data_IF_338008333501
#
_entry.id   IF_338008333501
#
_cell.length_a   1.000
_cell.length_b   1.000
_cell.length_c   1.000
_cell.angle_alpha   90.00
_cell.angle_beta   90.00
_cell.angle_gamma   90.00
#
_symmetry.space_group_name_H-M   'P 1'
#
loop_
_entity.id
_entity.type
_entity.pdbx_description
1 polymer ?
#
# COMPACT_ATOMS: atom_id res chain seq x y z
N UNK A 1 9.12 -9.52 0.02
CA UNK A 1 10.60 -9.70 -0.35
C UNK A 1 10.67 -11.30 -0.13
N UNK A 2 10.64 -11.93 0.67
CA UNK A 2 11.10 -13.38 0.73
C UNK A 2 10.03 -14.33 0.09
N UNK A 3 8.68 -13.75 -0.13
CA UNK A 3 7.73 -14.69 -1.10
C UNK A 3 8.30 -14.37 -2.71
N UNK A 4 8.67 -13.44 -2.98
CA UNK A 4 9.16 -13.47 -3.87
C UNK A 4 11.00 -13.86 -4.47
N UNK A 5 11.69 -14.30 -3.34
CA UNK A 5 12.55 -15.21 -3.14
C UNK A 5 12.40 -16.53 -3.80
N UNK A 6 11.42 -17.02 -2.59
CA UNK A 6 11.00 -18.08 -2.59
C UNK A 6 10.11 -18.56 -4.01
N UNK A 7 9.17 -17.76 -4.44
CA UNK A 7 9.05 -17.85 -6.21
C UNK A 7 9.55 -18.12 -7.01
N UNK A 8 10.83 -17.19 -6.65
CA UNK A 8 12.17 -17.61 -7.74
C UNK A 8 12.88 -18.42 -7.59
N UNK A 9 13.13 -18.85 -6.36
CA UNK A 9 14.01 -20.07 -5.87
C UNK A 9 13.86 -21.09 -4.27
N UNK A 10 12.31 -21.63 -4.93
CA UNK A 10 12.16 -22.20 -3.05
C UNK A 10 13.10 -22.82 -2.55
N UNK A 11 13.90 -23.58 -3.51
CA UNK A 11 14.94 -24.41 -2.68
C UNK A 11 15.84 -23.51 -2.36
N UNK A 12 16.88 -23.01 -2.34
CA UNK A 12 17.59 -22.12 -2.27
C UNK A 12 16.99 -20.90 -1.27
N UNK A 13 15.80 -20.27 -1.22
CA UNK A 13 15.43 -19.62 -0.22
C UNK A 13 15.41 -20.78 1.14
N UNK A 14 14.73 -21.59 0.62
CA UNK A 14 14.73 -22.41 2.41
C UNK A 14 15.58 -22.73 2.42
N UNK A 15 16.76 -23.30 2.39
CA UNK A 15 19.09 -23.53 2.52
C UNK A 15 18.79 -22.40 3.24
N UNK A 16 18.77 -20.99 2.27
CA UNK A 16 19.13 -20.34 3.51
C UNK A 16 18.51 -19.65 4.50
N UNK A 17 17.28 -19.56 4.92
CA UNK A 17 16.60 -19.55 5.79
C UNK A 17 16.94 -20.66 7.22
N UNK A 18 17.79 -21.82 6.59
CA UNK A 18 18.24 -22.98 7.48
C UNK A 18 19.54 -22.64 8.32
N UNK A 19 20.33 -21.80 6.97
CA UNK A 19 21.77 -21.69 7.48
C UNK A 19 21.56 -20.41 8.46
N UNK A 20 20.67 -19.92 7.97
CA UNK A 20 20.42 -18.43 8.85
C UNK A 20 20.01 -18.87 10.33
N UNK A 21 19.44 -19.89 10.68
CA UNK A 21 18.85 -20.51 11.93
C UNK A 21 19.86 -20.91 12.97
N UNK A 22 21.08 -21.53 11.99
CA UNK A 22 22.42 -22.16 12.79
C UNK A 22 23.25 -20.87 13.09
N UNK A 23 23.27 -19.76 12.90
CA UNK A 23 23.51 -18.47 13.12
C UNK A 23 23.34 -17.68 14.02
N UNK A 24 21.58 -17.34 13.98
CA UNK A 24 21.04 -16.73 14.81
C UNK A 24 20.85 -17.33 16.56
N UNK A 25 20.68 -19.08 16.52
CA UNK A 25 20.79 -19.68 17.24
C UNK A 25 19.83 -19.01 18.60
N UNK A 26 18.85 -19.70 19.01
CA UNK A 26 17.96 -19.59 20.18
C UNK A 26 16.15 -20.55 19.64
N UNK A 27 16.34 -20.35 18.61
CA UNK A 27 14.65 -21.17 18.40
C UNK A 27 14.50 -22.87 18.15
N UNK A 28 13.46 -23.45 19.01
CA UNK A 28 13.64 -24.51 18.72
C UNK A 28 12.67 -24.94 17.11
N UNK A 29 11.80 -24.21 16.42
CA UNK A 29 11.27 -23.69 15.54
C UNK A 29 11.94 -23.58 14.34
N UNK A 30 12.36 -23.79 13.00
CA UNK A 30 12.50 -23.73 11.87
C UNK A 30 12.24 -22.14 12.01
N UNK A 31 12.81 -21.45 10.96
CA UNK A 31 13.11 -20.16 10.23
C UNK A 31 11.78 -19.86 9.26
N UNK A 32 11.54 -20.83 8.36
CA UNK A 32 10.59 -21.41 7.74
C UNK A 32 9.45 -21.80 7.59
N UNK A 33 9.07 -22.37 9.23
CA UNK A 33 8.22 -23.05 9.33
C UNK A 33 7.45 -21.81 9.86
N UNK A 34 8.10 -20.94 10.94
CA UNK A 34 7.56 -19.68 11.34
C UNK A 34 6.98 -18.87 10.41
N UNK A 35 7.85 -18.55 9.24
CA UNK A 35 7.40 -17.37 8.73
C UNK A 35 6.20 -18.04 7.85
N UNK A 36 6.17 -19.41 7.42
CA UNK A 36 4.72 -20.24 6.75
C UNK A 36 3.92 -19.09 7.66
N UNK A 37 3.48 -19.70 8.84
CA UNK A 37 2.71 -19.73 9.80
C UNK A 37 2.49 -18.30 9.96
N UNK A 38 3.25 -17.38 10.01
CA UNK A 38 3.06 -16.14 9.57
C UNK A 38 2.50 -15.33 8.74
N UNK A 39 2.82 -15.71 7.38
CA UNK A 39 2.49 -15.36 5.88
C UNK A 39 0.80 -15.63 5.90
N UNK A 40 0.76 -16.86 6.28
CA UNK A 40 -0.73 -17.73 6.70
C UNK A 40 -1.67 -16.81 7.56
N UNK A 41 -1.19 -16.20 8.42
CA UNK A 41 -1.85 -15.59 9.60
C UNK A 41 -2.10 -14.19 8.53
N UNK A 42 -1.65 -13.30 8.66
CA UNK A 42 -1.11 -11.92 7.76
C UNK A 42 -1.66 -12.15 6.38
N UNK A 43 -2.40 -13.15 5.81
CA UNK A 43 -3.03 -12.98 4.42
C UNK A 43 -3.52 -11.83 3.94
N UNK A 44 -3.94 -11.20 5.04
CA UNK A 44 -5.48 -10.34 5.06
C UNK A 44 -4.93 -8.65 4.97
N UNK A 45 -3.16 -8.73 5.20
CA UNK A 45 -2.73 -7.65 4.98
C UNK A 45 -1.79 -7.45 3.61
N UNK A 46 -1.89 -8.47 2.89
CA UNK A 46 -1.53 -7.85 1.10
C UNK A 46 -2.48 -7.29 1.33
N UNK A 47 -1.50 -6.16 0.76
CA UNK A 47 -2.32 -4.75 -0.20
C UNK A 47 -1.65 -4.28 -1.73
N UNK A 48 -2.54 -4.41 -2.56
CA UNK A 48 -2.72 -3.48 -3.70
C UNK A 48 -1.51 -5.25 -4.37
N UNK A 49 -2.25 -4.50 -6.03
CA UNK A 49 -2.13 -5.79 -7.15
C UNK A 49 -0.83 -6.34 -6.77
N UNK A 50 0.42 -6.14 -6.84
CA UNK A 50 1.60 -6.86 -7.27
C UNK A 50 2.00 -7.61 -5.61
N UNK A 51 1.47 -7.17 -4.35
CA UNK A 51 1.71 -7.76 -3.49
C UNK A 51 0.42 -9.29 -3.35
N UNK A 52 -0.93 -9.14 -3.74
CA UNK A 52 -1.83 -10.22 -3.90
C UNK A 52 -1.20 -11.06 -5.16
N UNK A 53 -0.38 -10.49 -6.11
CA UNK A 53 0.14 -11.60 -6.86
C UNK A 53 0.74 -12.36 -6.84
N UNK A 54 2.07 -11.74 -5.58
CA UNK A 54 3.21 -12.58 -5.48
C UNK A 54 2.64 -13.35 -4.18
N UNK A 55 1.55 -13.18 -3.75
CA UNK A 55 1.18 -13.82 -2.63
C UNK A 55 0.50 -15.10 -2.83
N UNK A 56 -0.10 -15.23 -4.04
CA UNK A 56 -1.12 -16.34 -4.94
C UNK A 56 0.07 -17.35 -5.53
N UNK A 57 0.70 -16.69 -5.92
CA UNK A 57 2.08 -17.47 -6.70
C UNK A 57 2.62 -17.67 -6.09
N UNK A 58 3.19 -17.58 -4.67
CA UNK A 58 4.34 -18.02 -3.72
C UNK A 58 3.24 -18.84 -2.85
N UNK A 59 2.27 -19.28 -2.30
CA UNK A 59 1.20 -19.78 -2.04
C UNK A 59 1.04 -21.13 -2.66
N UNK A 60 0.91 -21.27 -4.64
CA UNK A 60 1.20 -22.18 -5.70
C UNK A 60 2.53 -22.70 -5.38
N UNK A 61 3.08 -22.00 -5.40
CA UNK A 61 5.11 -22.69 -5.47
C UNK A 61 5.13 -23.31 -4.06
N UNK A 62 4.54 -23.33 -2.73
CA UNK A 62 5.13 -23.71 -1.78
C UNK A 62 3.97 -25.46 -1.91
N UNK A 63 2.72 -24.82 -2.33
CA UNK A 63 1.97 -26.50 -2.23
C UNK A 63 2.26 -27.34 -3.72
N UNK A 64 2.93 -26.81 -4.39
CA UNK A 64 3.30 -27.40 -5.76
C UNK A 64 5.00 -28.48 -5.14
N UNK A 65 5.88 -27.91 -4.45
CA UNK A 65 6.43 -28.68 -3.86
C UNK A 65 6.44 -29.97 -3.43
N UNK A 66 7.16 -30.81 -3.92
CA UNK A 66 7.65 -32.67 -3.59
C UNK A 66 7.25 -32.96 -2.25
N UNK A 67 6.68 -33.66 -1.34
CA UNK A 67 6.55 -34.26 -0.29
C UNK A 67 7.87 -34.26 0.52
N UNK A 68 9.15 -34.27 -0.33
CA UNK A 68 10.21 -34.18 0.64
C UNK A 68 11.09 -33.15 0.33
N UNK A 69 10.57 -31.64 -0.29
CA UNK A 69 11.10 -30.83 -0.20
C UNK A 69 10.01 -29.50 0.49
N UNK A 70 9.04 -29.98 0.72
CA UNK A 70 7.95 -28.69 1.08
C UNK A 70 7.96 -28.82 2.81
N UNK A 71 8.35 -27.94 3.35
CA UNK A 71 8.29 -27.44 5.01
C UNK A 71 6.90 -27.63 5.17
N UNK A 72 7.00 -28.37 6.52
CA UNK A 72 6.29 -29.44 7.41
C UNK A 72 5.19 -28.22 7.97
N UNK A 73 5.28 -26.96 8.10
CA UNK A 73 4.42 -25.75 8.38
C UNK A 73 3.41 -25.50 7.03
N UNK A 74 3.12 -26.23 6.14
CA UNK A 74 2.76 -25.94 4.60
C UNK A 74 1.61 -26.96 5.10
N UNK A 75 1.64 -28.28 5.77
CA UNK A 75 1.11 -28.90 5.96
C UNK A 75 0.17 -28.56 7.14
N UNK A 76 0.57 -28.40 8.36
CA UNK A 76 0.40 -27.97 9.47
C UNK A 76 -0.95 -26.59 8.90
N UNK A 77 -0.90 -25.86 8.33
CA UNK A 77 -1.59 -24.67 7.82
C UNK A 77 -2.28 -25.08 6.64
N UNK A 78 -2.79 -26.11 6.56
CA UNK A 78 -3.26 -26.56 4.76
C UNK A 78 -4.58 -26.40 4.69
N UNK A 79 -5.43 -26.07 6.14
CA UNK A 79 -7.02 -25.93 6.19
C UNK A 79 -7.04 -24.34 5.89
N UNK A 80 -6.50 -23.72 6.15
CA UNK A 80 -6.15 -22.26 6.30
C UNK A 80 -5.82 -21.76 4.36
N UNK A 81 -4.77 -22.77 3.66
CA UNK A 81 -4.40 -22.23 2.32
C UNK A 81 -5.35 -22.02 1.65
N UNK A 82 -6.41 -22.41 1.44
CA UNK A 82 -7.78 -22.65 0.81
C UNK A 82 -8.70 -21.37 0.96
N UNK A 83 -8.74 -20.94 1.90
CA UNK A 83 -10.03 -19.99 2.32
C UNK A 83 -8.48 -18.96 2.29
N UNK A 84 -7.63 -18.78 2.04
CA UNK A 84 -6.50 -17.27 2.12
C UNK A 84 -6.35 -17.11 0.38
N UNK A 85 -6.18 -18.21 -0.27
CA UNK A 85 -5.88 -18.07 -1.86
C UNK A 85 -7.70 -17.32 -2.10
N UNK A 86 -8.45 -17.56 -1.66
CA UNK A 86 -10.06 -17.21 -2.37
C UNK A 86 -10.36 -15.66 -1.94
N UNK A 87 -9.51 -15.36 -0.24
CA UNK A 87 -9.30 -14.26 0.25
C UNK A 87 -8.77 -12.96 -1.07
N UNK A 88 -7.43 -13.80 -1.29
CA UNK A 88 -6.73 -12.85 -2.62
C UNK A 88 -6.77 -12.70 -3.69
N UNK A 89 -7.63 -13.87 -4.26
CA UNK A 89 -8.85 -13.38 -5.48
C UNK A 89 -9.97 -12.99 -5.52
N UNK A 90 -10.38 -12.33 -4.61
CA UNK A 90 -11.28 -11.41 -4.60
C UNK A 90 -10.94 -10.30 -4.50
N UNK A 91 -9.79 -9.86 -3.40
CA UNK A 91 -8.33 -8.70 -3.74
C UNK A 91 -8.25 -8.31 -5.06
N UNK A 92 -7.73 -9.83 -6.16
CA UNK A 92 -6.99 -9.62 -7.22
C UNK A 92 -7.95 -8.95 -7.87
N UNK A 93 -9.43 -9.52 -8.15
CA UNK A 93 -10.16 -9.49 -9.24
C UNK A 93 -11.13 -7.93 -8.73
N UNK A 94 -11.20 -7.31 -7.85
CA UNK A 94 -11.43 -5.60 -7.24
C UNK A 94 -10.21 -4.88 -8.26
N UNK A 95 -8.78 -5.48 -7.61
CA UNK A 95 -7.87 -4.47 -8.02
C UNK A 95 -7.46 -4.20 -9.84
N UNK A 96 -7.47 -5.54 -10.26
CA UNK A 96 -7.82 -5.42 -11.57
C UNK A 96 -9.18 -4.91 -12.79
N UNK A 97 -10.34 -4.40 -11.87
CA UNK A 97 -11.14 -4.25 -12.15
C UNK A 97 -11.17 -2.55 -12.11
N UNK A 98 -10.85 -1.74 -10.78
CA UNK A 98 -9.98 -0.64 -10.81
C UNK A 98 -9.34 -0.31 -12.09
N UNK A 99 -8.09 -0.79 -11.97
CA UNK A 99 -6.70 -0.76 -13.22
C UNK A 99 -7.50 -0.44 -14.34
N UNK A 100 -8.64 -1.34 -14.83
CA UNK A 100 -8.99 -1.48 -16.40
C UNK A 100 -9.61 -0.43 -16.47
N UNK A 101 -10.81 0.27 -15.49
CA UNK A 101 -11.25 1.43 -15.26
C UNK A 101 -10.60 2.86 -15.30
N UNK A 102 -9.87 2.73 -14.96
CA UNK A 102 -8.21 3.35 -15.16
C UNK A 102 -7.42 4.17 -16.19
N UNK A 103 -7.42 2.56 -17.19
CA UNK A 103 -7.43 3.08 -18.62
C UNK A 103 -8.04 3.15 -19.48
N UNK A 104 -9.44 2.58 -18.72
CA UNK A 104 -10.64 3.42 -20.28
C UNK A 104 -10.60 5.19 -19.79
N UNK A 105 -10.20 5.79 -18.53
CA UNK A 105 -10.18 7.31 -18.39
C UNK A 105 -9.15 8.28 -19.14
N UNK A 106 -7.83 7.03 -19.27
CA UNK A 106 -6.87 7.71 -20.04
C UNK A 106 -6.68 7.89 -21.50
N UNK A 107 -7.42 6.86 -22.11
CA UNK A 107 -8.51 6.52 -23.55
C UNK A 107 -9.08 8.01 -23.96
N UNK A 108 -10.20 8.07 -23.14
CA UNK A 108 -10.95 9.13 -23.01
C UNK A 108 -10.46 10.62 -22.90
N UNK A 109 -9.75 10.86 -22.45
CA UNK A 109 -8.73 11.91 -22.39
C UNK A 109 -8.05 12.73 -23.13
N UNK A 110 -8.06 11.29 -24.57
CA UNK A 110 -7.08 11.65 -25.98
C UNK A 110 -7.82 12.18 -26.76
N UNK A 111 -9.12 12.70 -26.81
CA UNK A 111 -9.92 12.67 -27.83
C UNK A 111 -10.88 13.67 -28.06
N UNK A 112 -10.28 15.37 -27.33
CA UNK A 112 -10.52 16.34 -27.91
C UNK A 112 -10.04 17.31 -26.51
N UNK A 113 -8.38 17.77 -27.27
CA UNK A 113 -8.10 19.43 -26.77
C UNK A 113 -7.45 19.87 -27.72
N UNK A 114 -8.48 20.48 -28.75
CA UNK A 114 -7.99 22.13 -28.98
C UNK A 114 -8.18 22.92 -28.17
N UNK A 115 -7.34 23.31 -27.13
CA UNK A 115 -7.89 24.10 -26.00
C UNK A 115 -6.77 25.17 -26.51
N UNK A 116 -7.51 26.54 -27.09
CA UNK A 116 -6.73 27.71 -27.14
C UNK A 116 -6.22 27.64 -25.83
N UNK A 117 -4.98 28.08 -25.76
CA UNK A 117 -4.01 28.16 -24.63
C UNK A 117 -4.20 30.37 -24.40
N UNK A 118 -5.42 30.41 -23.83
CA UNK A 118 -5.95 31.27 -22.90
C UNK A 118 -5.58 31.10 -21.76
N UNK A 119 -3.82 31.20 -21.89
CA UNK A 119 -3.40 32.35 -20.36
C UNK A 119 -3.95 31.98 -19.19
N UNK A 120 -3.61 31.21 -18.09
CA UNK A 120 -3.56 31.24 -17.06
C UNK A 120 -3.19 32.78 -16.20
N UNK A 121 -4.29 33.77 -16.70
CA UNK A 121 -4.11 34.72 -15.54
C UNK A 121 -4.44 35.14 -14.07
N UNK A 122 -3.38 34.06 -13.56
CA UNK A 122 -3.54 34.50 -11.90
C UNK A 122 -3.46 35.50 -11.61
N UNK A 123 -4.56 35.97 -11.18
CA UNK A 123 -4.63 36.87 -10.32
C UNK A 123 -6.19 37.21 -9.53
N UNK A 124 -6.45 36.42 -9.00
CA UNK A 124 -7.02 36.32 -7.60
C UNK A 124 -6.66 35.59 -6.51
N UNK A 125 -5.48 36.99 -5.49
CA UNK A 125 -5.15 37.00 -4.23
C UNK A 125 -4.89 38.84 -3.85
N UNK A 126 -6.79 39.13 -3.98
CA UNK A 126 -6.96 39.82 -3.22
C UNK A 126 -7.18 39.61 -1.50
N UNK A 127 -6.67 39.42 -0.32
CA UNK A 127 -6.65 39.80 0.63
C UNK A 127 -7.82 41.01 0.67
N UNK A 128 -8.94 40.90 1.22
CA UNK A 128 -9.75 42.16 1.59
C UNK A 128 -9.15 42.77 2.46
N UNK A 129 -9.08 44.57 2.32
CA UNK A 129 -8.23 45.14 3.04
C UNK A 129 -8.36 45.25 4.23
N UNK A 130 -10.04 44.75 4.84
CA UNK A 130 -10.78 44.92 5.81
C UNK A 130 -9.94 43.51 6.84
N UNK A 131 -9.45 42.85 6.07
CA UNK A 131 -8.73 41.42 6.80
C UNK A 131 -7.63 41.51 7.84
N UNK A 132 -6.53 42.91 6.99
CA UNK A 132 -5.27 43.35 7.36
C UNK A 132 -5.42 44.01 8.79
N UNK A 133 -6.71 45.17 8.79
CA UNK A 133 -6.96 45.72 9.96
C UNK A 133 -7.09 44.90 11.72
N UNK A 134 -7.80 43.78 10.64
CA UNK A 134 -8.31 43.02 11.92
C UNK A 134 -6.82 41.91 12.35
N UNK A 135 -6.17 41.63 11.54
CA UNK A 135 -4.46 41.30 12.15
C UNK A 135 -3.67 42.28 12.74
N UNK A 136 -3.81 43.38 12.25
CA UNK A 136 -3.31 44.08 12.99
C UNK A 136 -3.64 44.42 14.72
N UNK A 137 -5.05 44.32 14.50
CA UNK A 137 -6.03 44.93 16.06
C UNK A 137 -5.23 43.47 16.85
N UNK A 138 -5.25 42.20 16.58
CA UNK A 138 -4.47 41.49 17.21
C UNK A 138 -3.17 41.03 17.76
N UNK A 139 -2.65 41.44 16.93
CA UNK A 139 -0.94 41.65 16.86
C UNK A 139 -1.05 42.50 17.76
N UNK A 140 -1.18 43.61 17.88
CA UNK A 140 -0.96 44.91 18.95
C UNK A 140 -1.65 44.61 20.10
N UNK A 141 -3.16 43.50 20.05
CA UNK A 141 -3.30 43.50 21.51
C UNK A 141 -2.26 42.54 22.20
N UNK A 142 -1.96 41.30 21.62
CA UNK A 142 -0.91 40.14 21.99
C UNK A 142 0.12 41.09 22.59
N UNK A 143 0.62 41.64 21.39
CA UNK A 143 2.20 42.67 22.30
C UNK A 143 2.03 43.44 23.86
N UNK A 144 0.69 44.27 23.49
CA UNK A 144 0.67 45.08 24.91
C UNK A 144 0.03 44.23 25.77
N UNK A 145 -0.57 43.08 25.44
CA UNK A 145 -0.85 42.22 27.60
C UNK A 145 0.33 41.66 27.71
N UNK A 146 1.36 41.41 26.59
CA UNK A 146 2.67 40.40 27.06
C UNK A 146 3.67 41.28 27.89
N UNK A 147 3.75 42.75 27.61
CA UNK A 147 4.30 43.88 27.73
C UNK A 147 4.34 44.28 29.48
N UNK A 148 2.56 43.69 30.07
CA UNK A 148 2.07 44.05 31.20
C UNK A 148 3.05 43.11 32.01
N UNK A 149 3.26 42.18 31.29
CA UNK A 149 3.37 40.81 32.23
C UNK A 149 5.31 40.14 32.32
N UNK A 150 5.56 41.39 31.65
CA UNK A 150 7.26 41.08 31.90
C UNK A 150 8.02 40.00 30.96
N UNK A 151 7.22 39.21 29.88
CA UNK A 151 7.33 38.55 28.70
C UNK A 151 7.19 39.43 27.42
N UNK A 152 8.58 39.28 26.60
CA UNK A 152 8.45 39.94 25.45
C UNK A 152 8.01 38.62 24.64
N UNK A 153 7.08 39.13 23.87
CA UNK A 153 6.27 38.19 22.97
C UNK A 153 6.43 38.56 21.44
N UNK A 154 7.38 38.25 20.56
CA UNK A 154 7.42 38.60 19.29
C UNK A 154 6.71 37.56 18.38
N UNK A 155 5.13 38.26 17.85
CA UNK A 155 4.53 37.59 16.58
C UNK A 155 4.45 37.90 15.84
N UNK A 156 5.13 36.85 14.45
CA UNK A 156 5.09 37.64 12.86
C UNK A 156 3.95 36.92 12.33
N UNK A 157 3.20 37.53 11.32
CA UNK A 157 1.98 37.07 10.29
C UNK A 157 3.20 36.32 9.50
N UNK A 158 2.97 35.10 9.40
CA UNK A 158 3.32 34.18 8.36
C UNK A 158 1.99 33.67 7.33
N UNK A 159 1.99 34.04 6.11
CA UNK A 159 0.80 34.15 5.00
C UNK A 159 1.27 32.43 4.93
N UNK A 160 0.61 31.61 5.95
CA UNK A 160 0.67 30.15 5.49
C UNK A 160 -0.85 29.60 5.44
N UNK A 161 -0.87 29.32 3.67
CA UNK A 161 -2.55 28.40 3.08
C UNK A 161 -2.04 27.42 3.83
N UNK A 162 -2.95 27.34 5.38
CA UNK A 162 -2.79 26.18 5.87
C UNK A 162 -3.91 26.23 6.27
N UNK A 163 -5.23 25.28 5.17
CA UNK A 163 -6.92 25.37 5.63
C UNK A 163 -6.83 24.10 6.71
N UNK A 164 -6.31 24.54 8.13
CA UNK A 164 -7.04 23.41 8.66
C UNK A 164 -8.66 24.07 9.46
N UNK A 165 -9.51 22.98 8.49
CA UNK A 165 -10.83 22.99 9.31
C UNK A 165 -11.33 21.46 9.60
N UNK A 166 -11.12 21.61 11.41
CA UNK A 166 -11.52 20.36 11.92
C UNK A 166 -12.91 20.18 11.77
N UNK A 167 -13.20 18.70 11.62
CA UNK A 167 -13.66 18.08 11.94
C UNK A 167 -13.98 15.91 11.50
N UNK A 168 -13.92 15.56 12.70
CA UNK A 168 -14.14 14.18 12.97
C UNK A 168 -15.49 13.03 12.62
N UNK A 169 -15.38 12.66 11.15
CA UNK A 169 -15.63 11.26 11.05
C UNK A 169 -15.37 10.47 9.68
N UNK A 170 -13.59 10.31 9.83
CA UNK A 170 -12.81 9.42 9.12
C UNK A 170 -12.69 8.12 9.39
N UNK A 171 -13.49 7.21 9.86
CA UNK A 171 -12.91 5.85 10.45
C UNK A 171 -14.53 4.96 9.69
N UNK A 172 -15.05 5.03 8.91
CA UNK A 172 -15.35 4.65 7.44
C UNK A 172 -14.04 3.61 7.13
N UNK A 173 -12.64 3.40 7.43
CA UNK A 173 -12.20 2.19 7.14
C UNK A 173 -12.36 1.23 6.92
N UNK A 174 -13.30 1.32 5.51
CA UNK A 174 -13.80 -0.61 5.10
C UNK A 174 -12.15 -0.49 4.87
N UNK A 175 -11.91 -2.33 5.55
CA UNK A 175 -10.85 -2.50 5.57
C UNK A 175 -10.89 -3.37 3.79
N UNK A 176 -11.70 -3.18 2.93
CA UNK A 176 -11.73 -3.21 1.91
C UNK A 176 -11.64 -2.26 1.04
N UNK A 177 -11.17 -0.84 1.59
CA UNK A 177 -10.99 -0.29 0.65
C UNK A 177 -9.90 -0.18 0.03
N UNK A 178 -9.52 0.04 -1.46
CA UNK A 178 -7.99 0.58 -2.34
C UNK A 178 -7.07 1.42 -1.85
N UNK A 179 -6.24 0.78 -1.45
CA UNK A 179 -5.41 1.67 -0.72
C UNK A 179 -4.07 2.71 -1.71
N UNK A 180 -4.02 3.09 -2.60
CA UNK A 180 -2.75 3.69 -3.51
C UNK A 180 -1.87 2.61 -3.92
N UNK A 181 -1.40 1.50 -3.23
CA UNK A 181 -0.99 0.81 -3.09
C UNK A 181 -0.74 -0.40 -4.57
N UNK A 182 -2.58 -0.50 -4.67
CA UNK A 182 -3.10 -0.53 -5.54
C UNK A 182 -2.24 -0.61 -7.43
N UNK A 183 -1.56 1.29 -7.14
CA UNK A 183 -0.92 1.36 -8.14
C UNK A 183 0.10 1.45 -8.63
N UNK A 184 0.69 0.12 -8.01
CA UNK A 184 2.46 0.05 -7.70
C UNK A 184 2.29 -1.59 -8.78
N UNK A 185 3.15 -1.27 -9.92
CA UNK A 185 3.21 -2.40 -10.82
C UNK A 185 4.05 -2.62 -10.55
N UNK A 186 5.12 -3.85 -11.06
CA UNK A 186 5.98 -4.71 -11.63
C UNK A 186 6.25 -5.18 -12.69
N UNK A 187 7.09 -5.71 -13.43
CA UNK A 187 7.23 -6.41 -14.46
C UNK A 187 6.71 -7.99 -14.60
N UNK A 188 6.30 -8.36 -13.57
CA UNK A 188 5.19 -9.52 -13.04
C UNK A 188 3.99 -9.27 -13.26
N UNK A 189 3.75 -8.35 -12.93
CA UNK A 189 2.33 -7.71 -13.27
C UNK A 189 1.64 -6.97 -14.64
N UNK A 190 2.78 -7.41 -15.99
CA UNK A 190 2.36 -7.31 -17.47
C UNK A 190 1.81 -8.05 -17.36
N UNK A 191 0.67 -8.27 -18.79
CA UNK A 191 -0.13 -9.11 -19.80
C UNK A 191 1.34 -9.95 -20.16
N UNK A 192 1.60 -9.64 -21.04
CA UNK A 192 3.03 -9.97 -21.55
C UNK A 192 3.71 -11.33 -21.01
N UNK A 193 3.47 -11.15 -19.66
CA UNK A 193 4.51 -12.43 -18.83
C UNK A 193 3.33 -13.34 -18.50
N UNK A 194 4.05 -14.70 -18.92
CA UNK A 194 3.15 -15.89 -18.83
C UNK A 194 3.10 -16.31 -17.71
N UNK A 195 3.25 -15.68 -16.34
CA UNK A 195 2.69 -15.46 -14.85
C UNK A 195 1.49 -15.13 -14.47
N UNK A 196 0.02 -15.80 -15.55
CA UNK A 196 -0.90 -15.39 -14.47
C UNK A 196 -1.23 -16.33 -13.34
N UNK A 197 -1.66 -15.52 -12.27
CA UNK A 197 -1.84 -16.05 -11.28
C UNK A 197 -3.05 -17.26 -10.64
N UNK A 198 -4.02 -17.02 -11.73
CA UNK A 198 -4.98 -17.70 -11.63
C UNK A 198 -5.37 -18.55 -12.71
N UNK A 199 -4.24 -18.92 -13.73
CA UNK A 199 -3.63 -19.93 -14.97
C UNK A 199 -2.77 -21.07 -13.66
N UNK A 200 -1.91 -19.95 -13.01
CA UNK A 200 -0.87 -20.90 -12.48
C UNK A 200 -1.44 -21.69 -11.31
N UNK A 201 -2.83 -21.05 -10.62
CA UNK A 201 -3.59 -21.80 -9.47
C UNK A 201 -4.12 -23.03 -10.18
N UNK A 202 -4.75 -22.86 -11.21
CA UNK A 202 -5.79 -23.74 -12.09
C UNK A 202 -4.57 -25.01 -11.92
N UNK A 203 -3.47 -24.88 -12.74
CA UNK A 203 -2.68 -26.02 -13.17
C UNK A 203 -2.29 -26.41 -11.78
N UNK A 204 -1.77 -25.67 -10.59
CA UNK A 204 -1.48 -26.31 -8.72
C UNK A 204 -2.80 -27.23 -8.85
N UNK A 205 -3.76 -26.88 -8.94
CA UNK A 205 -5.25 -27.49 -7.96
C UNK A 205 -5.71 -28.95 -9.10
N UNK A 206 -5.24 -29.09 -10.56
CA UNK A 206 -5.58 -30.16 -11.39
C UNK A 206 -4.90 -31.57 -10.83
#
# INVERSE_FOLDING_TARGET
VVIAALYYNPQLCLEAMERLQGTLGQSTEPIASHFIKQWIHDTDCFLGLHDRKLCVLGLCTLISMGPGARPQAVNECAQQIIPSLILLFDGLKRAYAAKAAEGEEEEEDEEESDFDEEVLSSDENEIDEASEEYLEKLKDKVTRTSGQHGFNVTASIQNCTRSDDDDDDDSDFDPNEETTLECYITPLDFTDNNQDEYIVFKEVMQ
#
